data_IF_520489377029
#
_entry.id   IF_520489377029
#
_cell.length_a   1.000
_cell.length_b   1.000
_cell.length_c   1.000
_cell.angle_alpha   90.00
_cell.angle_beta   90.00
_cell.angle_gamma   90.00
#
_symmetry.space_group_name_H-M   'P 1'
#
loop_
_entity.id
_entity.type
_entity.pdbx_description
1 polymer ?
#
# COMPACT_ATOMS: atom_id res chain seq x y z
N UNK A 1 19.51 -40.47 -26.30
CA UNK A 1 18.89 -40.09 -27.73
C UNK A 1 17.24 -40.69 -27.75
N UNK A 2 17.60 -42.20 -27.89
CA UNK A 2 15.97 -42.75 -27.81
C UNK A 2 15.31 -41.94 -27.30
N UNK A 3 15.28 -41.68 -25.79
CA UNK A 3 14.12 -41.15 -25.18
C UNK A 3 13.73 -39.28 -25.45
N UNK A 4 15.06 -39.07 -25.86
CA UNK A 4 14.91 -37.48 -26.31
C UNK A 4 14.65 -37.12 -27.98
N UNK A 5 14.15 -38.27 -28.96
CA UNK A 5 13.66 -38.50 -29.47
C UNK A 5 12.24 -38.37 -29.49
N UNK A 6 11.54 -39.49 -28.29
CA UNK A 6 10.44 -39.28 -27.92
C UNK A 6 10.01 -38.06 -27.03
N UNK A 7 10.62 -37.66 -26.55
CA UNK A 7 10.36 -36.31 -25.80
C UNK A 7 9.95 -35.40 -27.39
N UNK A 8 10.77 -35.00 -28.11
CA UNK A 8 10.14 -34.33 -29.37
C UNK A 8 9.06 -34.51 -29.95
N UNK A 9 9.12 -35.54 -30.32
CA UNK A 9 7.85 -36.01 -30.61
C UNK A 9 6.54 -36.00 -30.05
N UNK A 10 6.53 -35.80 -28.55
CA UNK A 10 5.62 -35.83 -28.10
C UNK A 10 5.15 -34.22 -27.36
N UNK A 11 5.61 -33.09 -27.93
CA UNK A 11 5.78 -31.81 -27.52
C UNK A 11 5.17 -31.10 -28.36
N UNK A 12 3.91 -30.35 -28.61
CA UNK A 12 3.71 -29.78 -29.69
C UNK A 12 3.83 -28.47 -29.94
N UNK A 13 5.39 -27.66 -28.66
CA UNK A 13 5.80 -26.61 -28.79
C UNK A 13 6.91 -26.41 -30.14
N UNK A 14 6.55 -25.55 -31.21
CA UNK A 14 7.53 -25.64 -32.09
C UNK A 14 9.08 -25.01 -31.91
N UNK A 15 8.80 -24.36 -30.67
CA UNK A 15 10.03 -23.25 -29.88
C UNK A 15 10.93 -24.62 -28.84
N UNK A 16 10.23 -25.57 -28.42
CA UNK A 16 10.78 -26.37 -27.11
C UNK A 16 10.95 -27.93 -28.28
N UNK A 17 10.52 -28.09 -29.90
CA UNK A 17 11.12 -28.74 -30.68
C UNK A 17 12.35 -28.59 -30.87
N UNK A 18 13.10 -27.23 -31.44
CA UNK A 18 13.93 -26.81 -31.37
C UNK A 18 14.98 -26.65 -30.57
N UNK A 19 14.63 -26.48 -29.62
CA UNK A 19 15.94 -26.36 -28.42
C UNK A 19 16.16 -28.42 -28.14
N UNK A 20 14.86 -29.30 -27.92
CA UNK A 20 15.50 -30.28 -28.28
C UNK A 20 16.25 -31.06 -29.53
N UNK A 21 16.26 -30.57 -30.63
CA UNK A 21 16.67 -30.82 -31.73
C UNK A 21 18.37 -30.33 -31.79
N UNK A 22 18.28 -29.11 -31.49
CA UNK A 22 20.00 -28.57 -30.86
C UNK A 22 20.51 -29.21 -30.00
N UNK A 23 19.82 -29.77 -29.06
CA UNK A 23 20.67 -30.82 -28.26
C UNK A 23 20.73 -32.60 -28.37
N UNK A 24 19.37 -32.95 -29.78
CA UNK A 24 20.21 -34.07 -30.19
C UNK A 24 21.46 -33.87 -30.50
N UNK A 25 21.65 -32.56 -32.08
CA UNK A 25 22.55 -32.36 -32.58
C UNK A 25 24.04 -32.55 -31.96
N UNK A 26 24.27 -32.25 -30.50
CA UNK A 26 25.64 -32.50 -30.05
C UNK A 26 25.60 -33.75 -29.92
N UNK A 27 27.62 -34.09 -30.04
CA UNK A 27 28.23 -35.08 -30.16
C UNK A 27 27.46 -35.82 -28.88
N UNK A 28 28.25 -37.16 -28.78
CA UNK A 28 27.99 -38.26 -27.89
C UNK A 28 28.61 -37.67 -26.54
N UNK A 29 29.74 -36.78 -26.51
CA UNK A 29 30.37 -36.65 -25.89
C UNK A 29 30.17 -35.30 -24.68
N UNK A 30 29.50 -34.33 -25.59
CA UNK A 30 29.34 -33.46 -25.18
C UNK A 30 27.80 -33.44 -24.54
N UNK A 31 26.91 -33.88 -24.99
CA UNK A 31 25.88 -34.07 -24.79
C UNK A 31 25.90 -35.45 -23.07
N UNK A 32 27.03 -35.44 -23.12
CA UNK A 32 26.91 -36.49 -21.78
C UNK A 32 27.40 -35.54 -20.74
N UNK A 33 28.25 -34.49 -21.13
CA UNK A 33 29.27 -33.92 -19.95
C UNK A 33 27.76 -32.59 -19.70
N UNK A 34 27.19 -32.53 -20.97
CA UNK A 34 25.78 -31.42 -20.70
C UNK A 34 24.79 -31.95 -20.05
N UNK A 35 24.19 -33.05 -20.35
CA UNK A 35 23.44 -33.66 -19.01
C UNK A 35 23.75 -34.21 -17.86
N UNK A 36 25.23 -34.13 -17.57
CA UNK A 36 25.98 -35.04 -16.19
C UNK A 36 25.38 -33.46 -15.50
N UNK A 37 25.51 -32.38 -16.09
CA UNK A 37 25.57 -31.35 -15.64
C UNK A 37 24.10 -30.78 -15.15
N UNK A 38 23.09 -31.30 -15.58
CA UNK A 38 21.87 -31.00 -15.22
C UNK A 38 21.07 -31.31 -13.63
N UNK A 39 21.07 -30.72 -12.75
CA UNK A 39 20.44 -31.51 -12.01
C UNK A 39 18.62 -31.20 -12.00
N UNK A 40 18.33 -31.85 -12.02
CA UNK A 40 16.60 -31.83 -11.53
C UNK A 40 15.73 -31.78 -10.38
N UNK A 41 16.07 -30.50 -9.41
CA UNK A 41 15.11 -31.21 -8.44
C UNK A 41 13.96 -30.88 -8.34
N UNK A 42 13.39 -31.77 -8.12
CA UNK A 42 11.64 -32.62 -8.52
C UNK A 42 11.04 -32.36 -7.20
N UNK A 43 11.59 -32.02 -6.14
CA UNK A 43 11.16 -31.91 -4.69
C UNK A 43 11.84 -31.05 -3.87
N UNK A 44 11.63 -29.77 -4.06
CA UNK A 44 11.66 -28.74 -2.87
C UNK A 44 10.83 -28.77 -1.76
N UNK A 45 10.92 -30.03 -1.17
CA UNK A 45 9.52 -30.51 0.07
C UNK A 45 10.94 -29.39 1.31
N UNK A 46 9.83 -28.95 1.89
CA UNK A 46 10.16 -27.86 3.83
C UNK A 46 11.05 -26.71 2.80
N UNK A 47 10.60 -26.44 1.59
CA UNK A 47 10.38 -24.76 0.87
C UNK A 47 11.00 -23.83 2.38
N UNK A 48 10.11 -23.59 3.19
CA UNK A 48 9.81 -22.84 4.41
C UNK A 48 11.11 -23.19 5.30
N UNK A 49 11.44 -24.55 5.62
CA UNK A 49 12.24 -24.59 6.39
C UNK A 49 13.59 -24.21 5.81
N UNK A 50 13.91 -24.41 4.52
CA UNK A 50 15.18 -23.73 3.56
C UNK A 50 15.24 -22.80 3.96
N UNK A 51 13.94 -21.89 3.45
CA UNK A 51 14.42 -20.33 3.50
C UNK A 51 14.57 -20.20 5.35
N UNK A 52 14.29 -20.24 6.39
CA UNK A 52 14.45 -20.47 7.30
C UNK A 52 15.88 -20.45 7.56
N UNK A 53 16.11 -21.69 7.56
CA UNK A 53 17.84 -22.14 7.85
C UNK A 53 18.86 -21.15 7.37
N UNK A 54 18.33 -20.74 5.80
CA UNK A 54 19.22 -19.57 5.28
C UNK A 54 19.21 -18.38 5.99
N UNK A 55 18.25 -18.04 6.33
CA UNK A 55 17.93 -16.85 7.39
C UNK A 55 18.49 -17.13 8.89
N UNK A 56 18.60 -18.20 9.30
CA UNK A 56 19.20 -18.55 10.47
C UNK A 56 20.93 -18.77 10.14
N UNK A 57 21.51 -19.16 9.51
CA UNK A 57 22.89 -19.09 9.18
C UNK A 57 23.16 -17.85 9.24
N UNK A 58 22.52 -16.43 8.82
CA UNK A 58 22.50 -14.78 8.56
C UNK A 58 22.38 -14.49 10.19
N UNK A 59 21.34 -14.37 10.44
CA UNK A 59 21.11 -13.52 11.64
C UNK A 59 21.54 -14.68 13.00
N UNK A 60 21.35 -15.96 13.23
CA UNK A 60 21.95 -16.58 14.12
C UNK A 60 20.79 -16.80 15.74
N UNK A 61 19.81 -16.12 15.32
CA UNK A 61 18.51 -15.90 16.28
C UNK A 61 17.32 -16.05 15.50
N UNK A 62 16.80 -17.43 16.62
CA UNK A 62 15.24 -18.27 15.94
C UNK A 62 14.68 -17.05 15.92
N UNK A 63 14.24 -16.58 16.65
CA UNK A 63 13.18 -15.02 16.89
C UNK A 63 13.27 -13.66 16.01
N UNK A 64 14.81 -13.97 14.93
CA UNK A 64 14.67 -12.70 14.13
C UNK A 64 14.53 -13.34 13.39
N UNK A 65 14.58 -14.69 12.78
CA UNK A 65 14.35 -15.57 11.61
C UNK A 65 13.13 -15.48 11.48
N UNK A 66 12.21 -15.96 12.22
CA UNK A 66 10.23 -16.39 12.61
C UNK A 66 9.74 -14.40 12.29
N UNK A 67 10.47 -13.58 12.71
CA UNK A 67 9.95 -12.08 12.48
C UNK A 67 10.11 -11.68 10.80
N UNK A 68 11.61 -12.03 10.17
CA UNK A 68 11.76 -11.83 9.13
C UNK A 68 10.83 -12.37 7.88
N UNK A 69 10.79 -14.31 8.51
CA UNK A 69 10.32 -15.09 7.61
C UNK A 69 8.52 -14.55 8.03
N UNK A 70 8.33 -13.84 8.58
CA UNK A 70 6.57 -14.01 9.09
C UNK A 70 6.53 -12.41 7.86
N UNK A 71 7.03 -11.52 8.12
CA UNK A 71 6.86 -10.03 7.45
C UNK A 71 7.02 -10.50 5.43
N UNK A 72 8.61 -10.97 5.50
CA UNK A 72 8.45 -11.25 4.03
C UNK A 72 7.41 -12.21 3.65
N UNK A 73 6.75 -13.50 3.93
CA UNK A 73 5.65 -14.40 3.76
C UNK A 73 4.70 -13.24 3.36
N UNK A 74 4.42 -12.78 4.49
CA UNK A 74 2.66 -11.80 4.67
C UNK A 74 3.15 -10.35 3.22
N UNK A 75 4.00 -9.93 3.33
CA UNK A 75 3.62 -8.73 2.37
C UNK A 75 4.14 -9.31 0.93
N UNK A 76 4.68 -10.93 0.59
CA UNK A 76 4.34 -11.31 -0.97
C UNK A 76 3.67 -11.82 -1.06
N UNK A 77 2.58 -12.36 0.10
CA UNK A 77 1.53 -12.68 -0.39
C UNK A 77 0.15 -11.66 -0.80
N UNK A 78 0.44 -10.93 -0.03
CA UNK A 78 -0.58 -9.53 -0.10
C UNK A 78 -0.14 -8.71 -1.54
N UNK A 79 1.06 -8.45 -2.03
CA UNK A 79 1.31 -8.09 -3.04
C UNK A 79 1.44 -8.94 -4.32
N UNK A 80 0.94 -10.33 -3.95
CA UNK A 80 0.26 -10.81 -5.19
C UNK A 80 -0.65 -11.09 -5.51
N UNK A 81 -1.83 -11.20 -4.03
CA UNK A 81 -3.25 -11.08 -4.32
C UNK A 81 -3.43 -9.85 -4.95
N UNK A 82 -2.63 -8.56 -4.38
CA UNK A 82 -3.60 -7.31 -5.28
C UNK A 82 -3.16 -7.24 -6.80
N UNK A 83 -1.90 -7.50 -7.16
CA UNK A 83 -1.71 -7.46 -8.65
C UNK A 83 -2.50 -8.79 -9.15
N UNK A 84 -2.72 -9.87 -8.53
CA UNK A 84 -3.93 -10.72 -9.48
C UNK A 84 -5.13 -10.01 -9.49
N UNK A 85 -5.67 -9.34 -8.49
CA UNK A 85 -7.18 -8.81 -7.71
C UNK A 85 -7.26 -7.47 -8.77
N UNK A 86 -6.40 -7.06 -9.74
CA UNK A 86 -5.79 -5.97 -10.57
C UNK A 86 -5.77 -6.69 -11.82
N UNK A 87 -5.98 -7.24 -11.85
CA UNK A 87 -6.13 -8.51 -13.47
C UNK A 87 -4.48 -8.49 -14.30
N UNK A 88 -3.58 -8.16 -13.48
CA UNK A 88 -2.02 -8.46 -13.89
C UNK A 88 -1.35 -9.27 -13.10
N UNK A 89 -0.31 -10.45 -13.61
CA UNK A 89 0.20 -11.13 -13.93
C UNK A 89 1.18 -10.69 -12.95
N UNK A 90 1.25 -11.64 -11.65
CA UNK A 90 2.29 -11.35 -10.85
C UNK A 90 3.72 -11.90 -11.20
N UNK A 91 4.46 -11.26 -11.45
CA UNK A 91 6.08 -11.63 -12.22
C UNK A 91 6.91 -10.61 -11.62
N UNK A 92 7.98 -11.10 -10.65
CA UNK A 92 8.96 -10.05 -10.22
C UNK A 92 10.86 -10.64 -10.65
N UNK A 93 11.16 -9.83 -10.74
CA UNK A 93 12.44 -9.90 -10.61
C UNK A 93 13.39 -9.87 -9.70
N UNK A 94 14.49 -10.97 -9.68
CA UNK A 94 15.73 -10.26 -8.37
C UNK A 94 15.83 -8.90 -7.92
N UNK A 95 15.61 -8.27 -8.97
CA UNK A 95 16.19 -6.84 -8.75
C UNK A 95 14.41 -5.92 -7.79
N UNK A 96 13.36 -6.82 -8.36
CA UNK A 96 11.88 -6.09 -7.73
C UNK A 96 12.00 -6.49 -6.36
N UNK A 97 12.25 -8.28 -6.61
CA UNK A 97 12.19 -8.94 -5.26
C UNK A 97 13.15 -7.35 -3.92
N UNK A 98 14.34 -7.53 -4.26
CA UNK A 98 15.13 -7.27 -2.98
C UNK A 98 14.99 -5.18 -2.92
N UNK A 99 13.75 -4.81 -3.61
CA UNK A 99 13.75 -3.80 -3.60
C UNK A 99 12.42 -3.78 -3.35
N UNK A 100 11.15 -4.08 -3.33
CA UNK A 100 9.67 -4.76 -2.32
C UNK A 100 10.42 -5.08 -1.12
N UNK A 101 11.20 -5.87 -1.08
CA UNK A 101 10.79 -6.86 -0.04
C UNK A 101 11.85 -6.68 1.06
N UNK A 102 13.16 -6.45 0.60
CA UNK A 102 14.74 -6.07 1.39
C UNK A 102 14.02 -5.74 2.52
N UNK A 103 13.22 -4.45 2.97
CA UNK A 103 13.33 -3.87 3.94
C UNK A 103 12.26 -4.78 5.17
N UNK A 104 11.98 -6.43 4.75
CA UNK A 104 12.01 -7.25 5.82
C UNK A 104 13.27 -7.62 6.29
N UNK A 105 14.07 -8.23 5.92
CA UNK A 105 15.86 -8.35 6.38
C UNK A 105 15.98 -7.56 7.33
N UNK A 106 15.63 -6.29 6.88
CA UNK A 106 15.62 -4.74 8.32
C UNK A 106 15.16 -5.25 9.47
N UNK A 107 15.42 -6.09 10.61
CA UNK A 107 15.13 -6.02 12.02
C UNK A 107 15.66 -5.15 12.61
N UNK A 108 15.24 -4.39 12.93
CA UNK A 108 15.44 -2.61 13.38
C UNK A 108 16.60 -2.30 14.09
N UNK A 109 17.51 -1.81 13.76
CA UNK A 109 18.57 -0.96 14.43
C UNK A 109 18.41 0.35 14.96
N UNK A 110 17.33 0.84 14.63
CA UNK A 110 17.23 2.06 15.36
C UNK A 110 15.54 2.58 14.80
N UNK A 111 15.12 3.37 15.50
CA UNK A 111 13.82 4.55 15.03
C UNK A 111 14.32 5.23 14.15
N UNK A 112 13.90 5.65 12.95
CA UNK A 112 14.55 6.40 11.52
C UNK A 112 12.69 7.13 11.49
N UNK A 113 13.70 8.55 10.60
CA UNK A 113 12.18 9.15 9.89
C UNK A 113 12.83 8.55 8.41
N UNK A 114 11.04 8.85 8.05
CA UNK A 114 11.29 8.52 6.30
C UNK A 114 12.05 9.55 6.09
N UNK A 115 12.51 9.12 4.68
CA UNK A 115 13.44 10.20 3.46
C UNK A 115 12.74 11.41 3.43
N UNK A 116 12.66 12.21 3.39
CA UNK A 116 11.66 13.13 3.05
C UNK A 116 12.32 13.94 1.76
N UNK A 117 11.97 14.40 0.52
CA UNK A 117 12.46 15.22 -0.81
C UNK A 117 11.94 16.18 -0.79
N UNK A 118 12.31 17.11 -1.73
CA UNK A 118 12.16 18.53 -1.84
C UNK A 118 11.27 18.07 -3.53
N UNK A 119 9.63 17.87 -3.76
CA UNK A 119 9.10 17.63 -5.38
C UNK A 119 8.59 19.09 -5.15
N UNK A 120 8.82 19.26 -6.14
CA UNK A 120 7.43 20.57 -7.16
C UNK A 120 6.29 20.18 -6.90
N UNK A 121 5.44 20.86 -6.51
CA UNK A 121 3.76 20.90 -6.34
C UNK A 121 3.29 21.64 -7.48
N UNK A 122 2.75 21.17 -8.40
CA UNK A 122 1.70 21.45 -8.97
C UNK A 122 0.43 21.39 -9.04
N UNK A 123 -0.24 22.73 -8.52
CA UNK A 123 -1.45 22.51 -7.61
C UNK A 123 -2.77 22.39 -8.89
N UNK A 124 -3.49 21.73 -9.12
CA UNK A 124 -4.75 21.95 -10.11
C UNK A 124 -5.13 23.43 -10.83
N UNK A 125 -5.85 23.23 -11.99
CA UNK A 125 -6.48 24.64 -12.54
C UNK A 125 -7.53 24.86 -11.52
N UNK A 126 -8.50 24.41 -10.62
CA UNK A 126 -9.19 24.71 -9.98
C UNK A 126 -8.82 23.57 -8.87
N UNK A 127 -8.44 24.20 -7.90
CA UNK A 127 -8.30 23.32 -6.30
C UNK A 127 -9.65 23.21 -5.52
N UNK A 128 -10.34 23.97 -5.87
CA UNK A 128 -12.16 24.01 -5.61
C UNK A 128 -12.71 23.20 -5.78
N UNK A 129 -12.54 22.45 -7.15
CA UNK A 129 -13.23 21.09 -7.75
C UNK A 129 -12.86 19.84 -7.10
N UNK A 130 -11.62 19.73 -5.98
CA UNK A 130 -11.36 18.41 -5.55
C UNK A 130 -12.28 18.32 -4.55
N UNK A 131 -12.45 17.20 -4.34
CA UNK A 131 -13.80 16.36 -3.60
C UNK A 131 -13.48 17.01 -2.14
N UNK A 132 -12.50 16.90 -1.33
CA UNK A 132 -12.52 16.89 -0.12
C UNK A 132 -12.44 18.86 0.29
N UNK A 133 -12.31 19.67 -0.61
CA UNK A 133 -12.17 21.05 -1.04
C UNK A 133 -13.41 21.70 -0.50
N UNK A 134 -14.47 20.94 -1.88
CA UNK A 134 -16.09 20.41 -1.96
C UNK A 134 -16.51 20.39 -0.02
N UNK A 135 -16.49 18.90 0.20
CA UNK A 135 -16.49 18.96 1.45
C UNK A 135 -16.04 20.10 2.81
N UNK A 136 -15.02 20.74 2.37
CA UNK A 136 -14.44 21.75 3.80
C UNK A 136 -15.60 22.61 3.65
N UNK A 137 -16.21 23.37 2.11
CA UNK A 137 -16.32 24.66 1.76
C UNK A 137 -18.01 24.21 2.27
N UNK A 138 -18.62 23.47 2.29
CA UNK A 138 -20.19 22.97 2.52
C UNK A 138 -20.28 22.52 3.88
N UNK A 139 -19.33 22.17 4.66
CA UNK A 139 -19.07 22.20 6.41
C UNK A 139 -18.91 23.86 6.97
N UNK A 140 -18.24 24.77 6.30
CA UNK A 140 -17.70 26.18 6.57
C UNK A 140 -16.71 25.92 6.82
N UNK A 141 -15.45 25.22 6.92
CA UNK A 141 -14.52 25.19 7.75
C UNK A 141 -13.61 26.06 6.96
N UNK A 142 -13.66 25.88 5.93
CA UNK A 142 -13.06 27.51 5.00
C UNK A 142 -14.20 28.02 4.00
N UNK A 143 -13.61 29.05 3.56
CA UNK A 143 -14.59 30.15 2.29
C UNK A 143 -13.44 29.79 0.85
N UNK A 144 -14.64 29.91 -0.38
CA UNK A 144 -13.91 29.87 -1.22
C UNK A 144 -13.01 31.10 -1.85
N UNK A 145 -12.08 31.00 -2.63
CA UNK A 145 -10.71 31.97 -2.85
C UNK A 145 -9.67 31.88 -1.89
N UNK A 146 -10.62 31.64 -0.72
CA UNK A 146 -8.95 31.51 1.02
C UNK A 146 -7.80 30.86 0.34
N UNK A 147 -7.32 31.50 1.21
CA UNK A 147 -5.60 30.98 0.92
C UNK A 147 -5.28 29.50 1.28
N UNK A 148 -6.28 28.88 2.75
CA UNK A 148 -7.05 27.71 2.70
C UNK A 148 -6.65 26.38 2.09
N UNK A 149 -7.97 27.17 0.83
CA UNK A 149 -7.70 25.92 -0.60
C UNK A 149 -6.51 25.77 -0.61
N UNK A 150 -5.55 27.08 -1.49
CA UNK A 150 -4.39 26.28 -1.81
C UNK A 150 -3.67 25.62 -1.04
N UNK A 151 -3.55 26.19 0.80
CA UNK A 151 -2.88 25.20 1.93
C UNK A 151 -2.89 23.78 1.93
N UNK A 152 -3.99 23.45 1.67
CA UNK A 152 -4.74 22.25 2.12
C UNK A 152 -4.40 21.40 0.73
N UNK A 153 -4.92 22.03 -0.70
CA UNK A 153 -4.53 21.26 -1.74
C UNK A 153 -2.75 21.17 -1.51
N UNK A 154 -2.27 21.75 -1.38
CA UNK A 154 -0.48 21.58 -1.23
C UNK A 154 -0.06 20.27 -0.37
N UNK A 155 -0.93 20.74 1.33
CA UNK A 155 -0.90 19.13 1.65
C UNK A 155 -0.97 17.54 1.35
N UNK A 156 -2.12 17.99 0.69
CA UNK A 156 -3.26 16.71 0.15
C UNK A 156 -1.42 16.29 -1.15
N UNK A 157 -1.42 17.05 -1.86
CA UNK A 157 -0.53 16.57 -3.01
C UNK A 157 1.03 16.29 -2.11
N UNK A 158 1.59 17.19 -1.64
CA UNK A 158 2.74 16.80 -0.68
C UNK A 158 2.94 15.71 -0.17
N UNK A 159 1.67 15.47 0.71
CA UNK A 159 1.80 14.01 1.14
C UNK A 159 1.88 12.93 0.31
N UNK A 160 0.68 12.93 -0.84
CA UNK A 160 0.68 11.48 -2.11
C UNK A 160 1.94 11.73 -2.80
N UNK A 161 2.84 12.94 -3.05
CA UNK A 161 3.79 12.50 -3.71
C UNK A 161 5.11 11.87 -3.20
N UNK A 162 4.85 12.20 -1.52
CA UNK A 162 5.38 11.45 -0.89
C UNK A 162 5.69 10.23 -0.48
N UNK A 163 4.03 10.10 -0.10
CA UNK A 163 3.48 8.25 0.39
C UNK A 163 3.68 7.57 -1.01
N UNK A 164 3.75 8.19 -2.51
CA UNK A 164 4.05 7.38 -3.54
C UNK A 164 5.30 6.95 -3.59
N UNK A 165 6.40 8.02 -3.61
CA UNK A 165 7.79 7.96 -3.29
C UNK A 165 8.41 7.10 -2.22
N UNK A 166 7.28 6.71 -1.06
CA UNK A 166 8.10 5.72 -0.16
C UNK A 166 7.60 4.31 -0.18
N UNK A 167 6.07 4.25 -0.80
CA UNK A 167 5.37 2.96 -0.89
C UNK A 167 5.94 2.23 -2.50
N UNK A 168 5.28 3.28 -3.46
CA UNK A 168 5.94 2.97 -4.91
C UNK A 168 7.08 2.66 -5.48
N UNK A 169 7.71 3.54 -5.17
CA UNK A 169 8.71 3.69 -6.18
C UNK A 169 10.27 3.56 -5.35
N UNK A 170 10.32 3.78 -3.93
CA UNK A 170 11.24 2.93 -3.49
C UNK A 170 11.35 2.07 -2.38
N UNK A 171 10.25 1.78 -2.04
CA UNK A 171 9.62 0.67 -0.78
C UNK A 171 10.11 1.00 -0.28
N UNK A 172 10.30 2.20 1.11
CA UNK A 172 10.48 2.09 2.14
C UNK A 172 9.68 2.24 3.04
N UNK A 173 7.96 1.61 2.84
CA UNK A 173 7.38 1.24 3.66
C UNK A 173 6.96 -0.13 2.66
N UNK A 174 6.58 -1.32 3.54
CA UNK A 174 6.08 -2.32 3.26
C UNK A 174 4.36 -2.34 3.03
N UNK A 175 4.01 -2.91 2.10
CA UNK A 175 2.33 -3.05 1.84
C UNK A 175 1.72 -3.35 3.52
N UNK A 176 2.09 -3.51 4.04
CA UNK A 176 1.30 -4.09 5.15
C UNK A 176 1.24 -2.89 5.96
N UNK A 177 2.20 -2.27 6.30
CA UNK A 177 2.82 -1.14 7.08
C UNK A 177 1.57 -0.08 6.30
N UNK A 178 1.84 0.05 4.57
CA UNK A 178 0.77 1.03 4.26
C UNK A 178 -0.59 0.57 4.97
N UNK A 179 -1.11 -0.56 4.93
CA UNK A 179 -2.45 -0.41 5.37
C UNK A 179 -2.98 -0.77 6.52
N UNK A 180 -1.98 -0.34 7.16
CA UNK A 180 -2.09 -0.79 8.57
C UNK A 180 -2.26 0.75 9.39
N UNK A 181 -1.38 1.63 8.28
CA UNK A 181 -1.24 3.55 8.73
C UNK A 181 -2.70 3.63 8.12
N UNK A 182 -2.99 3.16 6.52
CA UNK A 182 -4.91 3.93 6.53
C UNK A 182 -5.58 3.16 7.43
N UNK A 183 -5.64 1.75 7.91
CA UNK A 183 -6.54 1.67 8.58
C UNK A 183 -6.77 2.82 9.89
N UNK A 184 -5.44 2.82 10.60
CA UNK A 184 -5.43 3.21 12.27
C UNK A 184 -6.06 4.43 11.75
N UNK A 185 -5.27 5.18 10.49
CA UNK A 185 -6.25 6.43 10.30
C UNK A 185 -7.93 6.86 10.12
N UNK A 186 -8.89 5.66 9.52
CA UNK A 186 -9.73 5.88 9.39
C UNK A 186 -10.62 5.38 10.61
N UNK A 187 -9.85 4.56 11.56
CA UNK A 187 -10.13 3.86 12.47
C UNK A 187 -10.34 4.97 13.50
N UNK A 188 -9.26 5.82 13.95
CA UNK A 188 -9.18 7.06 14.61
C UNK A 188 -10.15 8.02 13.67
N UNK A 189 -10.16 8.50 12.39
CA UNK A 189 -11.43 9.14 11.97
C UNK A 189 -13.14 8.76 12.45
N UNK A 190 -13.33 7.86 12.45
CA UNK A 190 -14.82 7.11 12.57
C UNK A 190 -15.02 6.94 13.85
N UNK A 191 -14.12 6.71 14.77
CA UNK A 191 -14.24 7.02 16.41
C UNK A 191 -14.65 7.81 17.21
N UNK A 192 -13.93 8.96 16.30
CA UNK A 192 -14.26 10.90 16.92
C UNK A 192 -15.84 11.06 16.00
N UNK A 193 -15.64 10.86 14.51
CA UNK A 193 -17.06 11.33 13.73
C UNK A 193 -18.56 10.67 14.58
N UNK A 194 -18.31 9.14 14.90
CA UNK A 194 -19.35 8.51 15.34
C UNK A 194 -19.38 9.40 16.88
N UNK A 195 -18.30 9.49 17.82
CA UNK A 195 -18.31 10.39 18.86
C UNK A 195 -19.10 11.81 18.97
N UNK A 196 -18.63 12.77 17.89
CA UNK A 196 -19.38 13.62 17.93
C UNK A 196 -20.67 13.56 16.93
N UNK A 197 -20.80 12.95 16.43
CA UNK A 197 -22.37 12.79 15.64
C UNK A 197 -23.72 11.78 16.48
N UNK A 198 -22.94 11.30 17.62
CA UNK A 198 -24.09 10.68 18.34
C UNK A 198 -25.75 10.97 18.64
N UNK A 199 -25.37 12.58 19.10
CA UNK A 199 -26.46 13.65 19.29
C UNK A 199 -26.91 13.82 18.43
N UNK A 200 -26.48 13.93 16.83
CA UNK A 200 -27.55 14.23 15.78
C UNK A 200 -27.97 12.79 15.44
N UNK A 201 -27.54 11.50 15.56
CA UNK A 201 -27.80 10.27 15.01
C UNK A 201 -29.28 9.57 15.90
N UNK A 202 -29.60 10.59 16.79
CA UNK A 202 -30.50 10.31 17.91
C UNK A 202 -31.57 11.50 17.59
N UNK A 203 -31.39 12.54 17.34
CA UNK A 203 -32.31 13.04 17.13
C UNK A 203 -33.07 13.33 15.99
N UNK A 204 -32.30 12.07 14.70
CA UNK A 204 -32.98 12.44 13.55
C UNK A 204 -33.25 11.07 14.13
N UNK A 205 -33.27 9.71 14.93
CA UNK A 205 -33.81 8.37 15.20
C UNK A 205 -35.51 8.52 15.95
N UNK A 206 -35.37 10.39 16.61
CA UNK A 206 -36.67 10.83 17.35
C UNK A 206 -37.46 11.54 16.30
N UNK A 207 -37.12 11.76 14.92
CA UNK A 207 -38.00 12.31 13.89
C UNK A 207 -37.38 13.91 13.47
N UNK A 208 -36.41 14.05 14.20
CA UNK A 208 -36.14 15.66 13.30
C UNK A 208 -34.82 15.35 12.29
N UNK A 209 -35.40 16.32 11.26
CA UNK A 209 -35.11 16.34 10.11
C UNK A 209 -33.55 16.36 9.61
N UNK A 210 -32.82 16.08 8.95
CA UNK A 210 -31.39 16.46 9.18
C UNK A 210 -30.89 18.12 8.73
N UNK A 211 -31.91 18.70 7.50
CA UNK A 211 -31.72 19.86 7.18
C UNK A 211 -32.03 21.13 8.30
N UNK A 212 -32.99 20.29 9.17
CA UNK A 212 -32.84 21.12 10.78
C UNK A 212 -31.94 21.61 11.45
N UNK A 213 -31.29 20.14 11.39
CA UNK A 213 -29.58 20.28 12.00
C UNK A 213 -28.54 20.57 11.64
N UNK A 214 -28.30 21.47 10.40
CA UNK A 214 -27.50 21.61 9.21
C UNK A 214 -26.32 22.27 10.46
N UNK A 215 -26.80 23.58 11.04
CA UNK A 215 -25.73 23.99 12.07
C UNK A 215 -25.38 23.38 12.79
N UNK A 216 -25.67 22.54 13.48
CA UNK A 216 -25.30 21.88 14.56
C UNK A 216 -24.23 20.56 13.93
N UNK A 217 -24.48 20.55 12.83
CA UNK A 217 -23.68 19.00 12.30
C UNK A 217 -22.61 19.80 11.50
N UNK A 218 -23.01 21.38 10.88
CA UNK A 218 -21.56 22.01 10.70
C UNK A 218 -20.32 22.30 11.51
N UNK A 219 -20.91 22.81 13.02
CA UNK A 219 -20.41 22.73 14.29
C UNK A 219 -19.51 21.75 14.80
N UNK A 220 -20.17 20.74 14.55
CA UNK A 220 -19.36 19.15 14.88
C UNK A 220 -18.50 19.00 14.00
N UNK A 221 -19.03 19.38 12.37
CA UNK A 221 -18.07 19.00 11.56
C UNK A 221 -16.25 19.76 11.46
N UNK A 222 -16.74 20.79 11.86
CA UNK A 222 -15.83 22.25 12.38
C UNK A 222 -14.25 21.21 13.04
N UNK A 223 -15.56 20.75 14.19
CA UNK A 223 -14.50 20.31 15.45
C UNK A 223 -14.00 19.18 15.19
N UNK A 224 -14.68 18.13 14.01
CA UNK A 224 -14.36 17.07 13.30
C UNK A 224 -12.22 17.05 12.98
N UNK A 225 -12.64 18.09 11.88
CA UNK A 225 -11.17 18.44 11.17
C UNK A 225 -10.14 18.96 12.25
N UNK A 226 -10.60 19.48 13.14
CA UNK A 226 -9.65 20.27 14.42
C UNK A 226 -9.06 19.00 14.99
N UNK A 227 -10.13 18.26 15.45
CA UNK A 227 -9.56 16.87 16.01
C UNK A 227 -8.38 16.63 15.18
N UNK A 228 -8.68 16.04 13.89
CA UNK A 228 -8.03 15.19 13.05
C UNK A 228 -6.37 16.21 12.85
N UNK A 229 -6.56 17.68 12.44
CA UNK A 229 -5.24 18.18 12.51
C UNK A 229 -4.95 18.55 13.77
N UNK A 230 -4.71 17.81 14.60
CA UNK A 230 -3.72 18.12 15.93
C UNK A 230 -3.42 16.50 16.17
N UNK A 231 -3.67 15.45 15.35
CA UNK A 231 -3.03 13.99 14.86
C UNK A 231 -1.79 14.12 14.37
N UNK A 232 -0.64 13.18 14.99
CA UNK A 232 0.53 13.04 14.27
C UNK A 232 0.83 11.51 14.37
N UNK A 233 0.78 11.06 13.47
CA UNK A 233 0.42 9.70 12.99
C UNK A 233 1.92 9.14 12.43
N UNK A 234 2.08 8.24 12.82
CA UNK A 234 3.56 7.02 12.02
C UNK A 234 3.16 6.07 11.36
N UNK A 235 4.09 5.50 10.55
CA UNK A 235 3.57 4.14 9.69
C UNK A 235 4.99 3.31 10.02
N UNK A 236 4.54 1.94 10.06
CA UNK A 236 5.22 1.09 10.95
C UNK A 236 6.16 1.30 11.96
N UNK A 237 7.26 1.53 11.91
CA UNK A 237 8.27 1.57 13.40
C UNK A 237 8.95 3.04 12.40
N UNK A 238 8.44 4.14 12.17
CA UNK A 238 9.19 5.11 11.93
C UNK A 238 8.45 6.11 12.83
N UNK A 239 9.40 7.39 12.70
CA UNK A 239 8.78 8.61 13.95
C UNK A 239 8.16 9.01 13.07
N UNK A 240 7.30 9.95 13.91
CA UNK A 240 5.29 10.65 13.42
C UNK A 240 6.04 11.07 12.21
N UNK A 241 5.46 11.53 11.31
CA UNK A 241 5.55 11.97 9.64
C UNK A 241 5.21 13.27 9.94
N UNK A 242 4.89 14.22 10.88
CA UNK A 242 4.48 15.51 11.45
C UNK A 242 3.48 15.94 10.89
N UNK A 243 2.07 16.75 11.92
CA UNK A 243 0.60 16.85 11.38
C UNK A 243 0.51 17.38 10.23
N UNK A 244 1.09 18.09 9.79
CA UNK A 244 1.07 18.69 8.13
C UNK A 244 1.02 17.33 7.30
N UNK A 245 2.04 16.28 7.40
CA UNK A 245 1.85 15.05 6.52
C UNK A 245 0.36 14.14 6.75
N UNK A 246 0.43 13.97 8.23
CA UNK A 246 -0.86 13.58 8.55
C UNK A 246 -2.27 14.32 8.22
N UNK A 247 -2.18 15.88 8.35
CA UNK A 247 -3.77 16.18 7.46
C UNK A 247 -3.77 16.15 6.16
N UNK A 248 -2.35 15.90 5.03
CA UNK A 248 -2.25 15.66 3.85
C UNK A 248 -2.67 14.03 3.59
N UNK A 249 -2.77 13.24 4.49
CA UNK A 249 -3.09 11.90 4.30
C UNK A 249 -4.63 11.93 4.39
N UNK A 250 -5.37 12.74 5.57
CA UNK A 250 -6.73 12.80 5.70
C UNK A 250 -7.52 13.65 4.58
N UNK A 251 -6.80 14.84 3.71
CA UNK A 251 -7.70 15.20 2.70
C UNK A 251 -7.67 14.22 1.72
N UNK A 252 -6.23 13.55 1.50
CA UNK A 252 -6.55 12.31 0.33
C UNK A 252 -7.40 11.52 0.63
N UNK A 253 -8.11 10.98 2.14
CA UNK A 253 -8.63 9.88 1.84
C UNK A 253 -9.99 10.23 2.05
N UNK A 254 -10.75 11.74 2.29
CA UNK A 254 -11.47 12.80 2.10
C UNK A 254 -11.67 12.99 0.44
N UNK A 255 -10.58 13.32 0.08
CA UNK A 255 -11.01 13.25 -1.66
C UNK A 255 -11.01 11.96 -2.52
N UNK A 256 -10.96 11.04 -1.79
CA UNK A 256 -11.07 9.12 -2.21
C UNK A 256 -12.69 9.12 -2.08
N UNK A 257 -13.22 10.02 -1.15
CA UNK A 257 -14.43 9.18 -0.66
C UNK A 257 -14.60 8.15 0.67
N UNK A 258 -13.51 8.02 1.55
CA UNK A 258 -13.04 7.14 1.89
C UNK A 258 -13.23 7.08 3.16
N UNK A 259 -13.05 8.82 3.82
CA UNK A 259 -13.93 9.29 4.92
C UNK A 259 -14.85 11.11 4.51
N UNK A 260 -15.42 11.69 5.45
CA UNK A 260 -15.97 12.89 5.47
C UNK A 260 -16.12 13.26 6.48
N UNK A 261 -16.68 14.95 5.93
CA UNK A 261 -16.60 15.67 7.49
C UNK A 261 -18.52 16.00 7.54
N UNK A 262 -19.05 15.83 6.99
CA UNK A 262 -19.95 16.23 7.08
C UNK A 262 -21.04 14.97 7.67
N UNK A 263 -22.32 14.86 8.58
CA UNK A 263 -22.68 13.59 9.68
C UNK A 263 -23.59 13.10 7.84
N UNK A 264 -23.88 13.37 6.95
CA UNK A 264 -24.60 12.89 5.89
C UNK A 264 -23.76 13.13 4.69
N UNK A 265 -21.81 12.48 4.90
CA UNK A 265 -21.32 12.54 3.48
C UNK A 265 -21.45 11.86 2.37
N UNK A 266 -21.87 11.07 3.34
CA UNK A 266 -21.80 9.57 2.22
C UNK A 266 -23.21 9.82 1.12
N UNK A 267 -24.43 10.39 1.91
CA UNK A 267 -25.64 10.58 0.73
C UNK A 267 -25.23 11.89 -0.50
N UNK A 268 -24.18 12.86 0.40
CA UNK A 268 -23.82 14.33 -0.01
C UNK A 268 -22.92 14.20 -1.62
N UNK A 269 -21.75 12.97 -1.55
CA UNK A 269 -21.14 12.52 -2.64
C UNK A 269 -20.86 11.09 -2.81
N UNK A 270 -21.61 9.82 -2.15
CA UNK A 270 -21.33 9.12 -2.35
C UNK A 270 -22.84 8.56 -4.14
N UNK A 271 -22.73 8.77 -5.25
CA UNK A 271 -23.72 8.21 -5.81
C UNK A 271 -23.55 6.63 -6.15
#
# INVERSE_FOLDING_TARGET
MAKLNDIKTKTKDETLQKYIENLISLDKTKLSSFLSKISIETGVDEIIKRIKNKLLELYRENHIVETIYDSLYSNLQLSKYLEIKSGQKFEITFDDFNKKFGKCFKVSTGVQKLPTRNFPILLPENPEEQIFIKQLLDVGEIQAGSQDVIKYTTLMLKFLRHYTYWSDEENFILFSEAEDFKKDSISRWDNEFKGKYRQIERKISSGTTIESLESEIKDLSIGLVEYIRRLDLSIGDYLPLGVDFTNGHYYLLSNKLEIGWHFDWQNKYKE
#
